data_IF_238720525672
#
_entry.id   IF_238720525672
#
_cell.length_a   1.000
_cell.length_b   1.000
_cell.length_c   1.000
_cell.angle_alpha   90.00
_cell.angle_beta   90.00
_cell.angle_gamma   90.00
#
_symmetry.space_group_name_H-M   'P 1'
#
loop_
_entity.id
_entity.type
_entity.pdbx_description
1 polymer ?
#
# COMPACT_ATOMS: atom_id res chain seq x y z
N UNK A 1 6.24 18.53 -11.54
CA UNK A 1 5.61 17.58 -10.84
C UNK A 1 6.02 16.92 -10.14
N UNK A 2 5.70 16.30 -9.13
CA UNK A 2 6.13 15.01 -7.94
C UNK A 2 6.32 13.95 -8.51
N UNK A 3 7.45 13.43 -8.38
CA UNK A 3 7.79 11.76 -8.96
C UNK A 3 7.55 10.72 -8.06
N UNK A 4 6.45 10.31 -8.47
CA UNK A 4 6.00 8.72 -7.35
C UNK A 4 6.42 7.61 -7.93
N UNK A 5 7.30 6.48 -7.06
CA UNK A 5 7.50 5.24 -6.77
C UNK A 5 6.62 4.44 -6.66
N UNK A 6 5.70 3.65 -7.38
CA UNK A 6 4.75 2.60 -7.09
C UNK A 6 4.73 1.73 -7.17
N UNK A 7 4.94 0.75 -6.47
CA UNK A 7 5.76 -0.95 -6.20
C UNK A 7 4.70 -1.66 -5.42
N UNK A 8 4.82 -2.80 -6.34
CA UNK A 8 3.71 -3.84 -6.16
C UNK A 8 2.52 -3.85 -6.59
N UNK A 9 1.30 -4.38 -6.58
CA UNK A 9 0.11 -4.43 -7.19
C UNK A 9 0.09 -4.91 -8.35
N UNK A 10 0.88 -6.14 -8.45
CA UNK A 10 0.48 -7.28 -9.56
C UNK A 10 1.19 -8.39 -9.46
N UNK A 11 0.29 -9.35 -9.51
CA UNK A 11 0.84 -11.04 -9.48
C UNK A 11 0.12 -11.93 -10.66
N UNK A 12 0.81 -13.09 -10.29
CA UNK A 12 0.73 -14.12 -11.57
C UNK A 12 -0.32 -15.06 -10.71
N UNK A 13 -1.64 -15.26 -11.27
CA UNK A 13 -2.47 -16.19 -11.38
C UNK A 13 -2.29 -17.26 -11.90
N UNK A 14 -2.15 -18.44 -11.52
CA UNK A 14 -2.19 -19.64 -11.47
C UNK A 14 -3.16 -20.94 -11.22
N UNK A 15 -3.85 -21.24 -12.55
CA UNK A 15 -5.26 -21.95 -11.88
C UNK A 15 -4.96 -23.73 -12.87
N UNK A 16 -5.66 -24.31 -12.12
CA UNK A 16 -5.36 -26.14 -12.85
C UNK A 16 -6.77 -26.28 -13.20
N UNK A 17 -7.18 -26.76 -14.13
CA UNK A 17 -8.74 -27.14 -14.53
C UNK A 17 -8.53 -29.19 -14.61
N UNK A 18 -9.58 -29.51 -14.17
CA UNK A 18 -9.74 -30.71 -14.44
C UNK A 18 -11.26 -31.00 -14.91
N UNK A 19 -11.01 -31.84 -15.98
CA UNK A 19 -12.26 -32.13 -17.01
C UNK A 19 -12.24 -33.34 -17.09
N UNK A 20 -12.79 -34.76 -15.78
CA UNK A 20 -12.67 -36.04 -15.99
C UNK A 20 -11.32 -36.25 -15.80
N UNK A 21 -10.97 -37.18 -17.09
CA UNK A 21 -9.27 -37.47 -16.86
C UNK A 21 -8.14 -36.25 -17.63
N UNK A 22 -9.00 -35.47 -18.25
CA UNK A 22 -8.22 -34.42 -18.53
C UNK A 22 -7.77 -33.41 -17.89
N UNK A 23 -6.87 -32.67 -17.65
CA UNK A 23 -6.20 -31.47 -17.47
C UNK A 23 -5.15 -30.64 -17.73
N UNK A 24 -5.08 -29.47 -17.81
CA UNK A 24 -4.96 -28.21 -18.01
C UNK A 24 -4.48 -27.03 -16.98
N UNK A 25 -3.28 -26.57 -17.20
CA UNK A 25 -2.85 -25.07 -16.52
C UNK A 25 -3.02 -23.81 -16.85
N UNK A 26 -3.61 -22.74 -16.71
CA UNK A 26 -3.19 -21.69 -17.08
C UNK A 26 -3.10 -20.29 -16.44
N UNK A 27 -2.03 -19.77 -16.99
CA UNK A 27 -1.48 -18.41 -16.31
C UNK A 27 -1.84 -16.79 -16.73
N UNK A 28 -1.94 -16.29 -15.29
CA UNK A 28 -2.84 -15.26 -15.74
C UNK A 28 -1.46 -14.28 -14.98
N UNK A 29 -1.04 -13.12 -15.98
CA UNK A 29 -0.47 -11.44 -14.81
C UNK A 29 -1.19 -10.35 -14.82
N UNK A 30 -1.58 -10.36 -13.95
CA UNK A 30 -2.45 -9.18 -13.34
C UNK A 30 -1.66 -7.89 -12.73
N UNK A 31 -2.55 -6.73 -13.14
CA UNK A 31 -1.80 -5.43 -12.82
C UNK A 31 -3.06 -4.57 -12.22
N UNK A 32 -3.05 -4.58 -11.06
CA UNK A 32 -4.14 -4.16 -10.10
C UNK A 32 -4.11 -2.66 -10.46
N UNK A 33 -2.59 -1.91 -10.56
CA UNK A 33 -2.74 -0.35 -9.94
C UNK A 33 -3.24 0.48 -11.50
N UNK A 34 -3.50 -0.15 -12.00
CA UNK A 34 -4.36 0.59 -13.30
C UNK A 34 -4.87 1.71 -12.83
N UNK A 35 -6.01 1.82 -11.96
CA UNK A 35 -7.02 2.63 -11.77
C UNK A 35 -6.56 3.86 -11.04
N UNK A 36 -5.83 3.25 -9.92
CA UNK A 36 -4.74 4.15 -9.22
C UNK A 36 -4.04 5.10 -10.44
N UNK A 37 -3.17 4.63 -11.30
CA UNK A 37 -2.29 5.41 -11.97
C UNK A 37 -2.42 5.89 -12.59
N UNK A 38 -3.99 5.89 -12.94
CA UNK A 38 -4.94 7.10 -14.39
C UNK A 38 -5.66 7.59 -13.14
N UNK A 39 -5.70 8.01 -12.35
CA UNK A 39 -6.53 8.97 -11.03
C UNK A 39 -5.37 9.71 -10.83
N UNK A 40 -4.23 9.68 -10.85
CA UNK A 40 -2.87 10.49 -10.56
C UNK A 40 -2.32 11.52 -11.88
N UNK A 41 -2.67 10.64 -13.25
CA UNK A 41 -2.52 11.18 -14.57
C UNK A 41 -2.56 12.78 -14.82
N UNK A 42 -1.43 13.36 -15.31
CA UNK A 42 -2.09 14.82 -15.52
C UNK A 42 -1.06 15.75 -14.41
N UNK A 43 -1.28 15.25 -13.22
CA UNK A 43 -0.74 15.82 -11.73
C UNK A 43 0.43 15.29 -11.18
N UNK A 44 0.89 14.03 -11.47
CA UNK A 44 2.36 13.38 -10.80
C UNK A 44 2.32 12.62 -12.27
N UNK A 45 4.07 12.39 -12.09
CA UNK A 45 4.74 11.35 -12.54
C UNK A 45 4.62 10.22 -11.97
N UNK A 46 3.84 9.27 -12.10
CA UNK A 46 3.87 8.26 -11.69
C UNK A 46 5.34 6.48 -12.11
N UNK A 47 6.05 6.40 -11.59
CA UNK A 47 6.42 5.27 -12.08
C UNK A 47 6.19 4.03 -11.59
N UNK A 48 5.13 3.39 -12.53
CA UNK A 48 4.95 2.02 -12.03
C UNK A 48 5.90 1.11 -11.66
N UNK A 49 6.44 0.19 -10.91
CA UNK A 49 7.46 -0.74 -11.04
C UNK A 49 6.68 -2.10 -9.89
N UNK A 50 6.37 -2.86 -11.27
CA UNK A 50 5.85 -4.35 -10.74
C UNK A 50 6.11 -5.11 -9.46
N UNK A 51 5.64 -6.08 -8.82
CA UNK A 51 6.35 -7.29 -8.14
C UNK A 51 7.39 -7.62 -8.45
N UNK A 52 7.21 -8.41 -9.78
CA UNK A 52 8.44 -9.14 -9.92
C UNK A 52 9.99 -8.40 -10.82
N UNK A 53 9.32 -7.10 -11.47
CA UNK A 53 10.68 -6.07 -11.59
C UNK A 53 10.93 -5.63 -10.02
N UNK A 54 10.04 -5.14 -9.26
CA UNK A 54 10.68 -4.83 -7.85
C UNK A 54 11.66 -5.57 -7.09
N UNK A 55 11.31 -6.97 -7.66
CA UNK A 55 12.53 -7.80 -6.70
C UNK A 55 14.14 -7.91 -7.35
N UNK A 56 14.04 -7.03 -8.61
CA UNK A 56 15.23 -7.29 -9.16
C UNK A 56 16.17 -5.38 -9.06
N UNK A 57 14.71 -4.55 -9.57
CA UNK A 57 15.37 -3.23 -10.22
C UNK A 57 14.96 -2.31 -9.65
N UNK A 58 14.39 -2.55 -8.07
CA UNK A 58 14.04 -1.58 -7.02
C UNK A 58 15.75 -0.95 -6.42
N UNK A 59 15.43 0.16 -6.18
CA UNK A 59 16.70 0.88 -5.92
C UNK A 59 17.50 0.25 -4.66
N UNK A 60 19.00 -0.03 -4.80
CA UNK A 60 20.06 -0.64 -3.93
C UNK A 60 20.49 0.57 -3.71
N UNK A 61 20.24 1.59 -4.19
CA UNK A 61 21.28 3.06 -3.31
C UNK A 61 20.05 4.41 -3.10
N UNK A 62 20.47 4.90 -1.81
CA UNK A 62 19.86 5.94 -1.39
C UNK A 62 19.37 7.12 -2.43
N UNK A 63 20.52 7.22 -3.50
CA UNK A 63 20.36 8.15 -4.37
C UNK A 63 19.98 7.96 -5.85
N UNK A 64 19.14 6.51 -5.83
CA UNK A 64 18.38 6.19 -6.95
C UNK A 64 17.25 6.58 -6.11
N UNK A 65 16.50 6.43 -4.93
CA UNK A 65 15.28 6.46 -4.27
C UNK A 65 15.29 8.03 -3.86
N UNK A 66 16.03 8.58 -3.83
CA UNK A 66 16.11 10.17 -3.91
C UNK A 66 15.75 10.59 -5.14
N UNK A 67 15.45 10.38 -6.18
CA UNK A 67 15.29 10.85 -7.76
C UNK A 67 13.44 10.73 -7.40
N UNK A 68 12.78 9.94 -6.62
CA UNK A 68 11.49 10.35 -6.23
C UNK A 68 11.10 11.54 -4.89
N UNK A 69 10.25 11.69 -5.23
CA UNK A 69 9.05 12.81 -4.23
C UNK A 69 8.94 11.61 -3.21
N UNK A 70 7.53 10.41 -3.31
CA UNK A 70 7.32 9.31 -2.39
C UNK A 70 7.47 8.02 -3.52
N UNK A 71 7.56 7.25 -2.14
CA UNK A 71 7.62 5.57 -2.85
C UNK A 71 6.54 4.97 -1.95
N UNK A 72 5.76 4.41 -2.44
CA UNK A 72 4.26 3.98 -2.31
C UNK A 72 4.36 2.47 -2.59
N UNK A 73 4.72 1.70 -1.29
CA UNK A 73 4.19 -0.25 -1.39
C UNK A 73 2.76 -0.29 -1.56
N UNK A 74 2.25 -1.35 -2.44
CA UNK A 74 1.21 -1.83 -2.44
C UNK A 74 1.28 -2.95 -2.82
N UNK A 75 0.32 -3.52 -1.88
CA UNK A 75 0.56 -5.16 -2.12
C UNK A 75 1.35 -5.83 -2.72
N UNK A 76 2.60 -5.82 -2.03
CA UNK A 76 3.74 -6.60 -2.41
C UNK A 76 4.98 -6.22 -0.59
N UNK A 77 4.83 -7.56 -0.54
CA UNK A 77 5.43 -8.55 0.79
C UNK A 77 7.04 -8.31 0.77
N UNK A 78 7.23 -7.28 2.21
CA UNK A 78 8.66 -7.68 2.76
C UNK A 78 9.68 -8.40 1.80
N UNK A 79 9.71 -9.35 1.59
CA UNK A 79 10.73 -10.47 1.04
C UNK A 79 10.60 -10.01 -1.25
N UNK A 80 9.61 -9.58 -1.55
CA UNK A 80 10.24 -9.19 -2.11
C UNK A 80 11.19 -8.00 -2.50
N UNK A 81 11.35 -7.36 -1.45
CA UNK A 81 12.42 -6.67 -1.44
C UNK A 81 13.50 -6.91 -0.54
N UNK A 82 13.65 -8.24 0.22
CA UNK A 82 14.77 -8.08 0.59
C UNK A 82 15.51 -9.46 -0.08
N UNK A 83 15.10 -10.17 -0.37
CA UNK A 83 15.37 -11.59 -1.31
C UNK A 83 15.85 -10.88 -2.88
N UNK A 84 16.85 -10.20 -3.03
CA UNK A 84 17.38 -10.26 -4.22
C UNK A 84 17.63 -11.44 -4.48
N UNK A 85 17.52 -11.75 -6.15
CA UNK A 85 18.08 -12.88 -6.85
C UNK A 85 19.90 -13.23 -6.24
N UNK A 86 20.51 -12.21 -6.09
CA UNK A 86 22.01 -12.35 -5.37
C UNK A 86 22.04 -13.01 -4.22
N UNK A 87 20.95 -12.13 -3.61
CA UNK A 87 20.95 -13.04 -1.86
C UNK A 87 20.31 -14.41 -1.89
N UNK A 88 18.92 -14.87 -2.42
CA UNK A 88 18.78 -15.90 -2.38
C UNK A 88 19.17 -16.92 -3.24
N UNK A 89 19.40 -16.41 -4.79
CA UNK A 89 20.04 -17.44 -5.35
C UNK A 89 21.56 -17.49 -5.34
N UNK A 90 22.56 -17.03 -5.03
CA UNK A 90 24.10 -17.12 -5.18
C UNK A 90 24.46 -16.47 -4.21
N UNK A 91 23.67 -16.28 -2.29
CA UNK A 91 23.93 -15.99 -1.14
C UNK A 91 25.15 -14.78 -1.54
N UNK A 92 25.00 -14.19 -1.77
CA UNK A 92 25.77 -12.55 -1.81
C UNK A 92 25.05 -11.71 -1.41
N UNK A 93 25.66 -10.85 -0.44
CA UNK A 93 25.55 -10.00 0.22
C UNK A 93 25.25 -8.93 -0.46
N UNK A 94 24.13 -7.82 -0.05
CA UNK A 94 23.22 -7.05 -0.59
C UNK A 94 22.77 -6.14 0.15
N UNK A 95 22.07 -4.86 0.09
CA UNK A 95 22.10 -4.26 0.42
C UNK A 95 20.26 -4.06 1.06
N UNK A 96 20.06 -3.72 2.30
CA UNK A 96 18.59 -4.01 2.93
C UNK A 96 17.88 -2.46 1.85
N UNK A 97 17.09 -3.11 1.37
CA UNK A 97 16.30 -1.99 0.85
C UNK A 97 14.95 -1.70 1.76
N UNK A 98 14.88 -1.90 2.59
CA UNK A 98 13.78 -1.31 3.33
C UNK A 98 14.31 -0.51 4.64
N UNK A 99 15.77 -0.80 4.82
CA UNK A 99 16.16 0.16 5.38
C UNK A 99 16.80 1.12 5.12
N UNK A 100 16.58 1.50 3.72
CA UNK A 100 17.40 2.52 2.15
C UNK A 100 15.84 3.04 2.45
N UNK A 101 15.13 2.76 2.17
CA UNK A 101 13.28 3.71 2.54
C UNK A 101 13.46 4.14 3.76
N UNK A 102 13.81 3.65 4.98
CA UNK A 102 13.50 4.43 6.20
C UNK A 102 14.38 5.28 6.15
N UNK A 103 15.86 5.15 5.74
CA UNK A 103 16.86 6.51 5.53
C UNK A 103 16.19 7.47 4.59
N UNK A 104 15.50 6.79 3.41
CA UNK A 104 14.79 8.28 2.70
C UNK A 104 13.72 9.21 3.26
N UNK A 105 12.49 8.01 3.82
CA UNK A 105 12.07 9.33 4.69
C UNK A 105 12.53 9.96 5.65
N UNK A 106 13.49 9.67 6.53
CA UNK A 106 13.99 10.33 7.58
C UNK A 106 14.76 11.71 6.90
N UNK A 107 15.17 11.56 5.60
CA UNK A 107 16.24 12.85 4.54
C UNK A 107 14.64 13.28 4.30
N UNK A 108 13.57 13.21 4.80
CA UNK A 108 12.39 14.13 4.06
C UNK A 108 11.60 13.86 3.09
N UNK A 109 11.56 12.59 2.62
CA UNK A 109 11.13 12.25 2.21
C UNK A 109 9.74 11.43 1.85
N UNK A 110 8.41 11.29 1.67
CA UNK A 110 7.68 10.68 1.51
C UNK A 110 7.24 9.14 1.61
N UNK A 111 6.59 8.39 2.40
CA UNK A 111 6.18 6.97 2.06
C UNK A 111 4.93 6.99 1.86
N UNK A 112 3.69 5.77 1.71
CA UNK A 112 2.78 5.42 1.68
C UNK A 112 2.80 4.10 1.58
N UNK A 113 2.15 3.53 2.20
CA UNK A 113 1.89 2.47 2.61
C UNK A 113 0.37 2.06 2.22
N UNK A 114 0.15 0.99 1.16
CA UNK A 114 -1.59 0.91 1.00
C UNK A 114 -1.59 -0.88 1.41
N UNK A 115 -3.21 -1.46 1.75
CA UNK A 115 -3.42 -1.93 2.27
C UNK A 115 -3.26 -3.56 1.17
N UNK A 116 -3.63 -4.55 1.19
CA UNK A 116 -3.85 -5.55 0.63
C UNK A 116 -3.51 -6.97 1.47
N UNK A 117 -3.48 -8.29 0.21
CA UNK A 117 -2.98 -9.29 1.18
C UNK A 117 -1.21 -9.59 1.35
N UNK A 118 -0.48 -8.65 0.74
CA UNK A 118 0.62 -9.26 0.99
C UNK A 118 1.37 -7.50 1.15
N UNK A 119 0.06 -7.19 2.24
CA UNK A 119 0.48 -5.49 2.79
C UNK A 119 1.21 -6.05 4.23
N UNK A 120 1.16 -5.09 5.47
CA UNK A 120 1.56 -5.25 6.47
C UNK A 120 2.11 -6.29 6.75
N UNK A 121 1.06 -7.26 7.27
CA UNK A 121 1.61 -8.72 7.88
C UNK A 121 0.88 -9.48 6.99
N UNK A 122 -0.13 -9.22 6.66
CA UNK A 122 -1.06 -9.79 5.40
C UNK A 122 -1.47 -11.43 5.36
N UNK A 123 -2.44 -11.57 4.43
CA UNK A 123 -2.69 -13.05 4.70
C UNK A 123 -1.86 -13.90 5.11
N UNK A 124 -1.98 -14.96 5.87
CA UNK A 124 -1.19 -15.87 6.76
C UNK A 124 0.12 -15.46 7.38
N UNK A 125 0.11 -13.82 7.31
CA UNK A 125 1.37 -13.71 7.79
C UNK A 125 2.52 -13.36 7.02
N UNK A 126 2.41 -13.57 5.76
CA UNK A 126 3.30 -13.94 4.96
C UNK A 126 4.23 -12.43 4.28
N UNK A 127 3.39 -11.30 4.66
CA UNK A 127 3.67 -10.07 3.78
C UNK A 127 4.90 -9.65 5.08
N UNK A 128 4.71 -9.91 6.27
CA UNK A 128 6.69 -9.91 6.85
C UNK A 128 6.73 -8.64 7.53
N UNK A 129 5.83 -7.32 7.13
CA UNK A 129 6.77 -6.07 7.69
C UNK A 129 6.45 -6.01 9.23
N UNK A 130 6.05 -6.67 10.04
CA UNK A 130 6.06 -6.67 11.44
C UNK A 130 7.40 -6.44 11.91
N UNK A 131 8.18 -5.84 12.81
CA UNK A 131 9.35 -5.64 13.30
C UNK A 131 10.35 -5.19 12.20
N UNK A 132 9.93 -4.80 11.18
CA UNK A 132 10.88 -4.36 10.10
C UNK A 132 11.31 -2.57 10.09
N UNK A 133 12.24 -2.09 9.24
CA UNK A 133 12.45 -0.75 9.23
C UNK A 133 11.27 -0.19 8.63
N UNK A 134 10.59 -0.79 7.90
CA UNK A 134 9.04 -0.01 7.19
C UNK A 134 8.17 0.16 8.49
N UNK A 135 7.81 -0.94 9.46
CA UNK A 135 6.91 -0.98 10.66
C UNK A 135 7.47 0.73 10.99
N UNK A 136 8.88 1.06 11.77
CA UNK A 136 9.11 2.05 12.23
C UNK A 136 9.06 3.27 12.06
N UNK A 137 8.83 3.24 10.79
CA UNK A 137 8.45 4.81 10.00
C UNK A 137 6.95 4.86 9.47
N UNK A 138 5.60 3.65 9.71
CA UNK A 138 4.39 4.09 9.42
C UNK A 138 3.66 4.49 10.78
N UNK A 139 2.93 5.35 10.66
CA UNK A 139 2.22 5.55 11.87
C UNK A 139 1.18 4.76 12.52
N UNK A 140 1.70 3.37 12.83
CA UNK A 140 1.03 2.55 12.51
C UNK A 140 2.24 0.80 13.62
N UNK A 141 1.72 0.33 14.56
CA UNK A 141 2.44 -0.98 14.62
C UNK A 141 1.63 -1.92 13.59
N UNK A 142 2.20 -3.05 13.65
CA UNK A 142 1.79 -4.13 12.68
C UNK A 142 1.51 -5.22 13.63
N UNK A 143 0.33 -5.67 13.18
CA UNK A 143 -0.21 -7.18 14.51
C UNK A 143 0.78 -7.71 13.62
N UNK A 144 0.96 -9.50 14.77
CA UNK A 144 2.12 -10.55 14.13
C UNK A 144 1.50 -11.58 13.69
N UNK A 145 0.11 -11.32 13.57
CA UNK A 145 -0.66 -12.93 13.01
C UNK A 145 -1.38 -11.78 11.58
N UNK A 146 -1.98 -12.68 11.25
CA UNK A 146 -3.01 -12.66 9.93
C UNK A 146 -3.90 -11.48 9.56
N UNK A 147 -3.29 -10.14 9.40
CA UNK A 147 -4.15 -9.39 9.21
C UNK A 147 -5.90 -8.18 8.75
N UNK A 148 -5.82 -9.63 7.80
CA UNK A 148 -6.96 -9.13 7.33
C UNK A 148 -8.18 -9.26 7.91
N UNK A 149 -8.88 -7.92 7.35
CA UNK A 149 -10.43 -8.34 7.79
C UNK A 149 -11.33 -8.14 6.62
N UNK A 150 -12.06 -9.11 6.21
CA UNK A 150 -13.36 -9.30 5.27
C UNK A 150 -14.33 -8.77 5.86
N UNK A 151 -14.58 -7.87 5.01
CA UNK A 151 -16.47 -7.37 4.79
C UNK A 151 -17.54 -7.36 4.15
N UNK A 152 -17.49 -8.57 3.61
CA UNK A 152 -18.80 -8.97 2.33
C UNK A 152 -19.91 -7.96 2.25
N UNK A 153 -20.00 -7.50 3.57
CA UNK A 153 -21.20 -6.83 3.67
C UNK A 153 -21.14 -5.37 3.35
N UNK A 154 -20.28 -4.57 3.28
CA UNK A 154 -19.64 -3.48 2.81
C UNK A 154 -18.98 -2.43 4.38
N UNK A 155 -18.10 -2.00 4.58
CA UNK A 155 -17.64 -1.12 5.76
C UNK A 155 -17.28 0.22 4.26
N UNK A 156 -18.53 1.26 5.09
CA UNK A 156 -18.10 2.71 4.76
C UNK A 156 -17.00 3.32 5.77
N UNK A 157 -16.34 4.35 4.94
CA UNK A 157 -15.30 4.50 5.64
C UNK A 157 -16.03 6.38 5.97
N UNK A 158 -15.87 6.42 7.44
CA UNK A 158 -15.96 7.92 8.76
C UNK A 158 -15.22 8.58 8.28
N UNK A 159 -15.35 10.07 8.30
CA UNK A 159 -14.45 10.83 9.12
C UNK A 159 -14.33 11.21 10.33
N UNK A 160 -12.87 10.68 11.04
CA UNK A 160 -12.68 10.82 12.17
C UNK A 160 -11.94 12.41 12.49
N UNK A 161 -10.95 12.67 11.76
CA UNK A 161 -10.59 14.37 11.39
C UNK A 161 -10.62 14.68 10.06
N UNK A 162 -10.99 16.11 10.26
CA UNK A 162 -11.03 17.26 8.96
C UNK A 162 -9.71 17.59 8.57
N UNK A 163 -9.53 17.38 7.30
CA UNK A 163 -8.04 17.58 7.08
C UNK A 163 -8.16 18.18 5.69
N UNK A 164 -7.02 18.78 4.88
CA UNK A 164 -7.08 19.38 3.60
C UNK A 164 -7.19 17.75 2.75
N UNK A 165 -6.55 16.98 3.06
CA UNK A 165 -6.56 15.17 2.09
C UNK A 165 -8.52 15.00 1.34
N UNK A 166 -9.35 15.27 2.66
CA UNK A 166 -10.50 15.76 2.62
C UNK A 166 -11.19 16.60 1.60
N UNK A 167 -10.38 17.33 0.76
CA UNK A 167 -11.18 19.02 0.48
C UNK A 167 -11.54 18.58 -0.89
N UNK A 168 -13.09 19.26 -1.04
CA UNK A 168 -13.81 18.83 -2.31
C UNK A 168 -14.33 17.26 -2.26
N UNK A 169 -14.20 16.48 -1.28
CA UNK A 169 -14.80 15.01 -1.23
C UNK A 169 -16.56 15.68 -0.36
N UNK A 170 -17.30 15.48 -1.25
CA UNK A 170 -18.75 15.43 -0.67
C UNK A 170 -19.55 14.19 -1.00
N UNK A 171 -20.54 14.09 -0.28
CA UNK A 171 -21.28 12.92 -0.55
C UNK A 171 -21.11 11.77 0.34
N UNK A 172 -21.63 10.47 -0.39
CA UNK A 172 -21.85 9.26 0.59
C UNK A 172 -20.76 8.51 -0.18
N UNK A 173 -19.50 8.11 0.76
CA UNK A 173 -18.40 7.75 0.99
C UNK A 173 -18.90 6.21 -0.33
N UNK A 174 -18.62 5.21 -0.94
CA UNK A 174 -18.91 3.62 -1.31
C UNK A 174 -18.16 2.94 -0.39
N UNK A 175 -18.71 1.73 -0.23
CA UNK A 175 -18.16 0.84 0.85
C UNK A 175 -17.28 0.19 0.15
N UNK A 176 -16.27 -0.25 0.83
CA UNK A 176 -15.17 -1.09 1.14
C UNK A 176 -15.31 -2.59 1.36
N UNK A 177 -14.80 -3.39 0.54
CA UNK A 177 -15.13 -4.83 1.36
C UNK A 177 -13.54 -5.77 2.27
N UNK A 178 -12.87 -4.96 2.74
CA UNK A 178 -11.90 -5.29 3.21
C UNK A 178 -10.81 -4.39 4.09
N UNK A 179 -9.75 -5.23 4.73
CA UNK A 179 -9.13 -3.96 4.78
C UNK A 179 -7.79 -4.78 6.07
N UNK A 180 -6.57 -4.14 6.27
CA UNK A 180 -5.75 -4.35 7.50
C UNK A 180 -6.25 -4.19 8.43
N UNK A 181 -6.41 -4.53 10.06
CA UNK A 181 -6.18 -4.25 11.06
C UNK A 181 -4.67 -3.62 11.19
N UNK A 182 -4.64 -2.43 11.66
CA UNK A 182 -3.71 -2.17 12.77
C UNK A 182 -3.83 -1.20 13.90
N UNK A 183 -2.44 -0.98 14.51
CA UNK A 183 -3.29 -0.55 15.74
C UNK A 183 -2.24 0.96 15.67
N UNK A 184 -2.93 2.24 15.84
CA UNK A 184 -2.08 3.67 15.53
C UNK A 184 -0.86 3.49 16.77
N UNK A 185 -0.09 4.34 16.19
CA UNK A 185 0.71 4.80 17.74
C UNK A 185 0.65 5.59 18.16
N UNK A 186 0.93 6.07 19.13
CA UNK A 186 0.43 7.23 20.10
C UNK A 186 1.46 8.09 19.98
N UNK A 187 1.22 9.35 19.45
CA UNK A 187 2.39 10.31 18.99
C UNK A 187 1.05 11.19 18.78
N UNK A 188 1.59 12.27 19.06
CA UNK A 188 0.94 13.89 18.65
C UNK A 188 0.81 14.26 17.14
N UNK A 189 1.85 13.86 16.06
CA UNK A 189 1.81 13.55 15.19
C UNK A 189 1.35 13.13 14.21
N UNK A 190 0.40 12.12 14.70
CA UNK A 190 -0.05 11.10 14.10
C UNK A 190 -1.49 11.81 14.01
N UNK A 191 -2.55 11.61 12.84
CA UNK A 191 -3.68 11.65 12.55
C UNK A 191 -4.60 10.68 12.25
N UNK A 192 -5.37 10.18 12.47
CA UNK A 192 -6.59 9.13 11.77
C UNK A 192 -7.45 10.06 11.00
N UNK A 193 -7.21 10.20 9.85
CA UNK A 193 -8.68 10.83 8.95
C UNK A 193 -9.81 10.22 8.45
N UNK A 194 -9.33 9.06 8.37
CA UNK A 194 -10.22 7.99 8.29
C UNK A 194 -10.91 6.55 9.04
N UNK A 195 -11.73 6.37 9.25
CA UNK A 195 -11.92 5.01 9.80
C UNK A 195 -13.04 3.99 8.89
N UNK A 196 -13.05 2.81 9.01
CA UNK A 196 -14.13 2.09 8.94
C UNK A 196 -14.87 1.15 10.02
N UNK A 197 -16.39 1.52 10.16
CA UNK A 197 -16.78 0.75 11.18
C UNK A 197 -16.82 -0.86 10.44
N UNK A 198 -16.51 -2.41 11.21
CA UNK A 198 -17.03 -3.31 10.94
C UNK A 198 -17.47 -4.19 12.31
N UNK A 199 -18.95 -4.33 12.75
CA UNK A 199 -19.51 -5.47 13.30
C UNK A 199 -19.40 -4.58 15.33
N UNK A 200 -19.47 -2.82 14.66
CA UNK A 200 -19.50 -2.53 16.01
C UNK A 200 -17.62 -2.09 16.47
N UNK A 201 -17.00 -2.55 15.77
CA UNK A 201 -15.62 -2.05 16.01
C UNK A 201 -14.79 -1.33 14.91
N UNK A 202 -14.55 -0.03 15.44
CA UNK A 202 -13.76 0.87 14.25
C UNK A 202 -12.39 0.13 14.04
N UNK A 203 -12.17 0.67 13.10
CA UNK A 203 -10.45 0.39 12.02
C UNK A 203 -10.02 1.21 11.45
N UNK A 204 -8.59 1.65 11.56
CA UNK A 204 -7.97 2.92 10.87
C UNK A 204 -8.42 2.87 9.72
N UNK A 205 -8.79 3.60 8.73
CA UNK A 205 -8.43 3.53 6.76
C UNK A 205 -7.23 3.87 6.32
N UNK A 206 -7.37 5.41 6.94
CA UNK A 206 -6.12 6.26 6.31
C UNK A 206 -5.30 7.31 7.70
N UNK A 207 -3.95 6.73 7.82
CA UNK A 207 -3.42 7.67 9.13
C UNK A 207 -2.69 8.17 8.20
N UNK A 208 -2.21 9.33 8.87
CA UNK A 208 -0.99 9.82 8.65
C UNK A 208 0.04 10.54 9.41
N UNK A 209 1.14 10.44 9.25
CA UNK A 209 2.30 11.38 9.94
C UNK A 209 3.37 11.97 9.66
N UNK A 210 3.39 12.98 10.42
CA UNK A 210 4.81 14.15 10.29
C UNK A 210 5.31 13.71 11.38
N UNK A 211 6.18 12.83 11.89
CA UNK A 211 6.81 12.20 13.33
C UNK A 211 7.90 12.42 12.65
N UNK A 212 8.51 12.40 11.15
CA UNK A 212 10.04 12.55 10.27
C UNK A 212 9.99 13.90 9.89
N UNK A 213 11.54 13.99 9.33
CA UNK A 213 11.62 15.27 8.55
C UNK A 213 10.44 14.95 6.71
N UNK A 214 10.41 13.14 6.89
CA UNK A 214 9.25 13.07 5.45
C UNK A 214 8.31 12.98 6.23
N UNK A 215 6.89 12.68 5.34
CA UNK A 215 5.84 12.78 5.70
C UNK A 215 5.33 10.85 5.37
N UNK A 216 4.47 10.54 6.23
CA UNK A 216 4.22 8.95 5.92
C UNK A 216 2.36 9.02 5.80
N UNK A 217 2.28 8.14 5.75
CA UNK A 217 0.37 7.69 5.56
C UNK A 217 0.15 6.15 5.54
N UNK A 218 -0.59 5.92 5.47
CA UNK A 218 -1.61 4.25 5.45
C UNK A 218 -2.61 4.48 4.86
N UNK A 219 -3.33 3.68 3.95
CA UNK A 219 -4.71 3.53 3.44
C UNK A 219 -4.66 1.82 3.71
N UNK A 220 -5.18 1.06 4.87
CA UNK A 220 -5.38 -0.07 5.24
C UNK A 220 -5.97 -0.65 4.33
N UNK A 221 -6.27 -0.35 3.17
CA UNK A 221 -7.56 -1.59 2.13
C UNK A 221 -6.84 -0.95 0.41
N UNK A 222 -7.83 -2.10 -0.45
CA UNK A 222 -6.57 -1.69 -1.33
C UNK A 222 -6.72 -0.30 -2.35
N UNK A 223 -5.83 -0.34 -3.34
CA UNK A 223 -6.14 0.85 -4.18
C UNK A 223 -6.94 0.75 -5.46
N UNK A 224 -7.57 -0.47 -6.03
CA UNK A 224 -8.21 -1.39 -6.99
C UNK A 224 -8.83 -2.05 -6.65
N UNK A 225 -9.75 -2.56 -7.51
CA UNK A 225 -10.53 -4.23 -7.25
C UNK A 225 -10.06 -4.90 -6.60
N UNK A 226 -10.42 -5.40 -5.78
CA UNK A 226 -10.47 -6.83 -4.46
C UNK A 226 -11.04 -6.22 -3.29
N UNK A 227 -10.79 -5.46 -2.56
CA UNK A 227 -11.06 -4.97 -1.48
C UNK A 227 -12.07 -3.66 -2.09
N UNK A 228 -11.44 -2.69 -2.97
CA UNK A 228 -12.03 -1.73 -3.38
C UNK A 228 -12.74 -1.85 -4.65
N UNK A 229 -14.19 -2.05 -4.51
CA UNK A 229 -14.94 -2.65 -5.43
C UNK A 229 -14.85 -0.93 -6.26
N UNK A 230 -15.41 -1.75 -7.75
CA UNK A 230 -15.28 -0.71 -8.65
C UNK A 230 -15.96 0.42 -8.67
N UNK A 231 -17.37 0.74 -7.96
CA UNK A 231 -18.25 1.23 -7.22
C UNK A 231 -17.59 2.79 -6.78
N UNK A 232 -16.07 2.44 -5.35
CA UNK A 232 -15.28 2.86 -4.99
C UNK A 232 -13.97 4.03 -6.43
N UNK A 233 -13.71 3.12 -7.17
CA UNK A 233 -13.05 3.66 -8.03
C UNK A 233 -13.61 4.32 -9.05
N UNK A 234 -15.01 3.73 -9.47
CA UNK A 234 -15.82 5.34 -10.45
C UNK A 234 -16.12 6.44 -9.41
N UNK A 235 -16.34 6.20 -8.28
CA UNK A 235 -16.68 7.27 -8.21
C UNK A 235 -15.63 8.98 -8.01
N UNK A 236 -16.65 10.14 -8.24
CA UNK A 236 -15.39 11.47 -7.91
C UNK A 236 -14.77 11.46 -7.10
N UNK A 237 -14.84 11.08 -5.84
CA UNK A 237 -14.26 11.27 -4.68
C UNK A 237 -12.76 10.67 -4.72
N UNK A 238 -12.94 9.80 -5.41
CA UNK A 238 -11.59 8.40 -5.52
C UNK A 238 -10.49 9.26 -6.32
N UNK A 239 -10.56 9.86 -7.18
CA UNK A 239 -9.85 11.09 -7.74
C UNK A 239 -9.14 12.39 -6.89
N UNK A 240 -10.26 12.67 -6.40
CA UNK A 240 -9.43 13.93 -5.65
C UNK A 240 -9.16 13.27 -3.87
N UNK A 241 -9.38 12.37 -3.34
CA UNK A 241 -8.84 11.94 -2.52
C UNK A 241 -7.08 11.33 -2.76
N UNK A 242 -7.43 10.71 -3.57
CA UNK A 242 -5.50 10.48 -4.10
C UNK A 242 -4.81 11.68 -4.41
N UNK A 243 -5.33 12.42 -5.34
CA UNK A 243 -4.83 13.67 -5.75
C UNK A 243 -4.62 14.38 -4.49
N UNK A 244 -5.60 14.55 -3.65
CA UNK A 244 -5.17 15.73 -2.42
C UNK A 244 -4.13 15.08 -1.19
N UNK A 245 -4.14 13.61 -1.13
CA UNK A 245 -3.07 13.08 -0.49
C UNK A 245 -1.53 13.05 -1.05
N UNK A 246 -1.28 13.05 -1.81
CA UNK A 246 0.06 13.27 -2.51
C UNK A 246 0.45 14.41 -3.34
N UNK A 247 -0.26 15.54 -2.83
CA UNK A 247 -0.18 16.84 -3.03
C UNK A 247 0.24 17.63 -1.19
N UNK A 248 -0.76 16.94 -0.29
CA UNK A 248 -0.02 17.09 1.39
C UNK A 248 1.17 16.22 1.18
N UNK A 249 1.29 14.88 1.00
CA UNK A 249 2.59 14.21 1.16
C UNK A 249 3.93 15.17 0.17
#
# INVERSE_FOLDING_TARGET
>A
MKKILLVGESWTSQSTHYKGFDSFQSTYYELGAKPFVESLKGNFDVNYMTSHIAQTEFPSKLSDLEKYDCVILSDCGANTLLLHPDVFLKGKIFPNRLKLIEEYVRKGRSFVMFGGYLSFQGINGVARYKNTPIERILPVNILPYDDRVEAPEGCKPNIVNDHLILNGIEGVWPALLGLNEVEIKEDNQIKTILSGNIDGKDYPLLVISEQFSGKTAVWTSDVGPHWLPNEFVQWNGYKLLWNNLFKWL
#
